data_IF_665774738691
#
_entry.id   IF_665774738691
#
_cell.length_a   1.000
_cell.length_b   1.000
_cell.length_c   1.000
_cell.angle_alpha   90.00
_cell.angle_beta   90.00
_cell.angle_gamma   90.00
#
_symmetry.space_group_name_H-M   'P 1'
#
loop_
_entity.id
_entity.type
_entity.pdbx_description
1 polymer ?
#
# COMPACT_ATOMS: atom_id res chain seq x y z
N UNK A 1 -31.25 -2.29 -4.89
CA UNK A 1 -31.57 -1.05 -5.35
C UNK A 1 -30.69 -0.14 -4.46
N UNK A 2 -29.77 0.52 -5.52
CA UNK A 2 -28.57 1.45 -5.45
C UNK A 2 -29.75 2.90 -5.29
N UNK A 3 -30.03 3.52 -4.21
CA UNK A 3 -30.86 5.05 -4.39
C UNK A 3 -30.32 6.01 -4.59
N UNK A 4 -30.35 7.28 -4.54
CA UNK A 4 -29.52 8.17 -5.13
C UNK A 4 -28.17 8.10 -4.37
N UNK A 5 -27.08 8.32 -4.60
CA UNK A 5 -25.93 8.74 -4.27
C UNK A 5 -24.87 9.75 -4.71
N UNK A 6 -24.38 10.34 -4.01
CA UNK A 6 -23.27 11.68 -4.09
C UNK A 6 -22.06 11.29 -4.18
N UNK A 7 -20.92 11.81 -4.57
CA UNK A 7 -19.60 11.32 -4.25
C UNK A 7 -19.06 13.48 -4.28
N UNK A 8 -18.22 13.96 -3.60
CA UNK A 8 -17.87 14.95 -3.57
C UNK A 8 -16.64 14.99 -3.18
N UNK A 9 -15.70 15.45 -3.74
CA UNK A 9 -14.15 15.39 -3.45
C UNK A 9 -13.21 16.67 -3.80
N UNK A 10 -12.40 17.18 -3.15
CA UNK A 10 -12.04 18.19 -3.30
C UNK A 10 -9.93 17.61 -3.66
N UNK A 11 -9.64 17.90 -4.72
CA UNK A 11 -8.25 17.63 -5.58
C UNK A 11 -7.45 17.79 -4.46
N UNK A 12 -6.26 16.74 -4.82
CA UNK A 12 -5.26 16.93 -3.60
C UNK A 12 -4.01 18.42 -4.23
N UNK A 13 -4.36 19.30 -3.70
CA UNK A 13 -3.45 20.86 -3.61
C UNK A 13 -2.91 20.91 -2.08
N UNK A 14 -1.45 21.37 -2.06
CA UNK A 14 -0.98 22.00 -1.15
C UNK A 14 -1.84 22.74 0.06
N UNK A 15 -1.82 22.61 0.64
CA UNK A 15 -2.65 22.88 2.16
C UNK A 15 -2.23 24.55 2.30
N UNK A 16 -1.12 24.61 1.73
CA UNK A 16 -0.39 26.06 1.61
C UNK A 16 0.14 26.68 0.40
N UNK A 17 -0.38 27.43 -0.68
CA UNK A 17 -0.16 27.41 -1.96
C UNK A 17 1.42 27.85 -2.06
N UNK A 18 2.43 27.15 -2.71
CA UNK A 18 3.95 27.27 -3.23
C UNK A 18 3.69 28.99 -3.64
N UNK A 19 4.69 30.09 -3.37
CA UNK A 19 4.67 31.17 -4.16
C UNK A 19 4.76 31.49 -5.68
N UNK A 20 4.14 31.99 -6.04
CA UNK A 20 3.76 31.98 -7.75
C UNK A 20 5.05 32.17 -7.92
N UNK A 21 5.44 31.56 -9.08
CA UNK A 21 6.43 32.14 -10.11
C UNK A 21 5.58 33.03 -10.92
N UNK A 22 4.87 34.29 -10.28
CA UNK A 22 4.61 35.13 -11.57
C UNK A 22 5.49 36.11 -12.15
N UNK A 23 6.28 35.51 -13.36
CA UNK A 23 7.13 36.81 -13.53
C UNK A 23 6.36 37.64 -13.96
N UNK A 24 7.20 38.87 -13.14
CA UNK A 24 6.42 39.97 -12.93
C UNK A 24 7.19 40.90 -14.39
N UNK A 25 6.17 40.89 -15.05
CA UNK A 25 6.29 41.52 -16.33
C UNK A 25 7.09 42.91 -16.27
N UNK A 26 8.00 42.46 -15.89
CA UNK A 26 10.12 43.30 -15.60
C UNK A 26 10.27 43.22 -17.06
N UNK A 27 11.39 44.46 -17.53
CA UNK A 27 11.90 44.10 -18.64
C UNK A 27 13.30 43.63 -17.94
N UNK A 28 13.57 42.36 -17.59
CA UNK A 28 14.46 41.75 -17.55
C UNK A 28 15.80 42.45 -18.28
N UNK A 29 16.74 42.72 -17.54
CA UNK A 29 18.13 42.56 -18.33
C UNK A 29 18.71 41.28 -18.11
N UNK A 30 19.32 40.95 -19.58
CA UNK A 30 20.36 40.04 -19.57
C UNK A 30 21.36 39.85 -18.15
N UNK A 31 21.37 40.29 -17.39
CA UNK A 31 22.25 39.87 -16.29
C UNK A 31 21.60 39.91 -15.06
N UNK A 32 19.99 40.26 -15.18
CA UNK A 32 19.22 40.13 -13.93
C UNK A 32 19.04 38.25 -13.24
N UNK A 33 19.74 37.91 -12.19
CA UNK A 33 19.31 36.49 -11.49
C UNK A 33 17.69 36.57 -11.05
N UNK A 34 16.93 36.14 -11.54
CA UNK A 34 15.66 36.38 -10.87
C UNK A 34 15.82 35.46 -9.38
N UNK A 35 15.85 35.88 -8.26
CA UNK A 35 15.22 35.01 -7.31
C UNK A 35 14.41 33.95 -7.43
N UNK A 36 14.44 32.83 -7.48
CA UNK A 36 12.94 31.99 -7.61
C UNK A 36 12.48 31.87 -5.87
N UNK A 37 11.04 32.51 -5.90
CA UNK A 37 10.61 32.26 -4.59
C UNK A 37 10.71 30.73 -3.70
N UNK A 38 11.70 30.80 -2.57
CA UNK A 38 12.25 29.88 -1.81
C UNK A 38 10.75 29.16 -1.25
N UNK A 39 10.84 27.55 -1.44
CA UNK A 39 9.82 27.00 -1.49
C UNK A 39 10.16 26.35 0.38
N UNK A 40 9.29 26.42 1.64
CA UNK A 40 9.39 26.02 2.43
C UNK A 40 8.92 24.70 2.30
N UNK A 41 8.79 23.94 3.25
CA UNK A 41 8.94 22.36 3.90
C UNK A 41 6.83 22.33 4.14
N UNK A 42 6.28 23.06 4.52
CA UNK A 42 4.79 23.67 4.42
C UNK A 42 4.21 23.36 3.20
N UNK A 43 4.98 23.82 2.35
CA UNK A 43 4.12 24.04 0.86
C UNK A 43 4.27 22.44 0.01
N UNK A 44 4.86 22.01 0.99
CA UNK A 44 4.66 19.79 0.50
C UNK A 44 3.09 19.47 1.21
N UNK A 45 3.10 20.20 1.78
CA UNK A 45 2.00 19.43 3.03
C UNK A 45 0.82 19.51 1.89
N UNK A 46 0.48 17.88 1.95
CA UNK A 46 -0.96 17.96 0.69
C UNK A 46 -2.14 17.08 1.37
N UNK A 47 -3.49 17.86 0.84
CA UNK A 47 -4.82 17.98 2.02
C UNK A 47 -5.30 16.98 0.85
N UNK A 48 -6.34 16.08 1.10
CA UNK A 48 -7.50 15.34 -0.39
C UNK A 48 -8.16 15.26 0.91
N UNK A 49 -9.75 15.49 0.66
CA UNK A 49 -10.79 14.81 1.04
C UNK A 49 -12.02 14.77 0.19
N UNK A 50 -12.45 13.51 0.61
CA UNK A 50 -13.20 12.81 -0.43
C UNK A 50 -14.83 12.14 0.22
N UNK A 51 -15.88 12.63 0.04
CA UNK A 51 -17.47 12.33 0.74
C UNK A 51 -18.06 11.67 -0.18
N UNK A 52 -18.68 10.05 0.01
CA UNK A 52 -19.69 9.73 -0.59
C UNK A 52 -20.52 9.27 0.46
N UNK A 53 -21.88 9.81 -0.41
CA UNK A 53 -23.04 9.50 0.64
C UNK A 53 -23.80 8.33 -0.79
N UNK A 54 -24.22 7.21 0.40
CA UNK A 54 -25.05 6.74 -0.85
C UNK A 54 -26.33 5.99 0.50
N UNK A 55 -27.43 5.64 -0.24
CA UNK A 55 -28.90 5.05 0.25
C UNK A 55 -28.91 3.80 -0.35
N UNK A 56 -29.10 2.79 0.49
CA UNK A 56 -29.57 1.55 -0.37
C UNK A 56 -30.58 0.97 0.26
N UNK A 57 -31.09 0.26 -0.71
CA UNK A 57 -32.64 -0.76 -0.36
C UNK A 57 -32.22 -2.02 -1.15
N UNK A 58 -32.56 -2.87 0.03
CA UNK A 58 -32.15 -3.84 -0.37
C UNK A 58 -32.99 -5.62 0.12
N UNK A 59 -33.40 -5.92 -1.14
CA UNK A 59 -34.42 -7.26 -0.89
C UNK A 59 -33.67 -8.21 -0.29
N UNK A 60 -33.59 -9.40 0.49
CA UNK A 60 -32.87 -10.43 0.96
C UNK A 60 -34.09 -11.83 0.92
N UNK A 61 -33.87 -13.10 0.00
CA UNK A 61 -34.88 -14.08 0.23
C UNK A 61 -34.17 -14.76 1.48
N UNK A 62 -35.48 -14.88 2.20
CA UNK A 62 -35.41 -16.16 3.04
C UNK A 62 -34.92 -17.50 2.27
N UNK A 63 -34.49 -18.37 2.57
CA UNK A 63 -34.03 -19.87 1.98
C UNK A 63 -34.85 -20.70 2.40
N UNK A 64 -35.36 -20.27 4.12
CA UNK A 64 -36.56 -21.64 4.28
C UNK A 64 -37.65 -21.63 4.16
N UNK A 65 -38.64 -20.10 4.23
CA UNK A 65 -39.51 -20.07 4.68
C UNK A 65 -40.31 -18.91 2.89
N UNK A 66 -39.01 -18.76 2.08
CA UNK A 66 -39.43 -17.98 0.70
C UNK A 66 -39.72 -16.45 1.09
N UNK A 67 -39.81 -15.78 2.48
CA UNK A 67 -40.09 -14.88 2.44
C UNK A 67 -39.09 -13.75 2.26
N UNK A 68 -39.60 -12.67 2.09
CA UNK A 68 -38.34 -11.91 2.02
C UNK A 68 -38.32 -10.24 3.22
N UNK A 69 -36.95 -10.45 3.45
CA UNK A 69 -36.70 -9.22 4.21
C UNK A 69 -36.03 -8.00 3.53
N UNK A 70 -36.60 -7.20 4.64
CA UNK A 70 -35.75 -5.24 3.63
C UNK A 70 -34.69 -5.03 4.36
N UNK A 71 -33.50 -4.77 4.03
CA UNK A 71 -32.53 -4.09 4.37
C UNK A 71 -32.28 -2.66 4.48
N UNK A 72 -32.62 -1.72 4.43
CA UNK A 72 -32.68 -0.43 4.37
C UNK A 72 -31.56 0.64 5.16
N UNK A 73 -30.99 1.04 4.31
CA UNK A 73 -29.62 2.01 5.06
C UNK A 73 -29.37 2.98 3.81
N UNK A 74 -29.05 4.06 5.09
CA UNK A 74 -27.94 5.71 4.68
C UNK A 74 -26.43 5.67 4.68
N UNK A 75 -25.02 5.93 4.33
CA UNK A 75 -23.89 6.30 4.81
C UNK A 75 -23.78 7.38 4.30
N UNK A 76 -23.07 7.86 4.80
CA UNK A 76 -21.50 8.77 4.59
C UNK A 76 -20.42 8.62 5.15
N UNK A 77 -19.48 8.05 4.11
CA UNK A 77 -18.11 8.16 4.44
C UNK A 77 -17.42 9.21 3.81
N UNK A 78 -16.63 9.94 4.87
CA UNK A 78 -15.95 10.56 4.39
C UNK A 78 -13.98 9.95 4.54
N UNK A 79 -13.41 10.42 3.64
CA UNK A 79 -12.04 9.98 4.03
C UNK A 79 -11.27 11.41 3.59
N UNK A 80 -10.17 11.79 4.54
CA UNK A 80 -9.57 12.75 4.29
C UNK A 80 -8.14 12.03 4.46
N UNK A 81 -7.40 12.26 3.61
CA UNK A 81 -5.36 12.17 3.36
C UNK A 81 -4.45 13.15 3.61
N UNK A 82 -3.78 13.04 4.51
CA UNK A 82 -2.29 14.46 4.61
C UNK A 82 -1.17 13.63 4.17
N UNK A 83 -0.49 14.39 3.55
CA UNK A 83 0.55 13.56 3.21
C UNK A 83 1.81 14.84 3.16
N UNK A 84 3.10 14.40 3.31
CA UNK A 84 4.08 15.53 3.03
C UNK A 84 5.82 15.25 2.85
N UNK A 85 5.56 15.07 1.62
CA UNK A 85 6.87 14.36 0.99
C UNK A 85 8.02 15.38 1.27
N UNK A 86 8.75 15.52 2.06
CA UNK A 86 10.30 16.46 1.88
C UNK A 86 11.62 16.15 1.62
N UNK A 87 12.32 16.72 0.90
CA UNK A 87 13.85 16.14 0.73
C UNK A 87 14.68 16.72 1.81
N UNK A 88 15.58 15.96 2.81
CA UNK A 88 16.25 15.89 3.55
C UNK A 88 17.61 15.65 3.43
N UNK A 89 18.52 16.84 3.28
CA UNK A 89 19.66 17.15 2.61
C UNK A 89 20.21 16.69 1.16
N UNK A 90 19.41 17.03 0.29
CA UNK A 90 19.46 16.55 -1.28
C UNK A 90 19.27 15.28 -1.57
N UNK A 91 19.04 14.22 -0.42
CA UNK A 91 19.44 12.75 -0.95
C UNK A 91 18.02 11.83 -0.28
N UNK A 92 18.22 11.98 0.78
CA UNK A 92 16.91 11.90 1.40
C UNK A 92 15.65 12.25 1.74
N UNK A 93 14.41 11.59 1.10
CA UNK A 93 13.23 11.47 1.44
C UNK A 93 12.15 10.93 1.99
N UNK A 94 11.62 11.97 2.87
CA UNK A 94 10.99 11.77 3.98
C UNK A 94 9.38 11.80 3.86
N UNK A 95 8.66 11.01 3.88
CA UNK A 95 7.33 11.36 3.30
C UNK A 95 6.59 10.75 4.50
N UNK A 96 6.12 11.73 5.77
CA UNK A 96 5.00 11.51 6.49
C UNK A 96 3.46 11.36 6.05
N UNK A 97 2.36 10.41 6.32
CA UNK A 97 1.42 10.50 5.63
C UNK A 97 0.39 9.74 6.70
N UNK A 98 -1.09 10.36 6.57
CA UNK A 98 -2.07 10.18 7.39
C UNK A 98 -3.47 9.87 6.81
N UNK A 99 -4.34 8.73 6.83
CA UNK A 99 -5.38 8.64 6.14
C UNK A 99 -6.34 8.43 7.27
N UNK A 100 -7.69 9.23 7.55
CA UNK A 100 -9.01 8.86 8.22
C UNK A 100 -10.28 8.81 7.36
N UNK A 101 -10.69 8.09 7.48
CA UNK A 101 -12.02 7.58 7.02
C UNK A 101 -12.84 7.56 8.34
N UNK A 102 -14.11 8.20 8.30
CA UNK A 102 -14.97 8.17 8.83
C UNK A 102 -16.34 8.05 8.22
N UNK A 103 -16.88 7.18 8.94
CA UNK A 103 -18.55 6.30 8.24
C UNK A 103 -19.39 6.67 9.73
N UNK A 104 -20.83 7.36 8.73
CA UNK A 104 -21.89 7.57 9.14
C UNK A 104 -22.85 6.70 8.95
N UNK A 105 -23.71 6.06 9.33
CA UNK A 105 -24.82 4.70 9.37
C UNK A 105 -26.00 5.13 9.95
N UNK A 106 -27.10 4.92 9.48
CA UNK A 106 -28.66 5.32 9.60
C UNK A 106 -29.01 3.86 9.30
N UNK A 107 -29.26 3.39 9.84
CA UNK A 107 -30.55 1.92 9.46
C UNK A 107 -31.81 2.19 9.59
N UNK A 108 -32.62 1.64 8.56
CA UNK A 108 -34.01 2.02 8.68
C UNK A 108 -34.37 0.64 9.28
N UNK A 109 -35.73 0.85 10.04
CA UNK A 109 -36.36 -0.56 10.70
C UNK A 109 -36.54 -1.71 9.69
N UNK A 110 -36.53 -2.69 10.67
CA UNK A 110 -36.19 -4.11 9.86
C UNK A 110 -35.99 -4.83 10.55
N UNK A 111 -36.93 -6.49 10.67
CA UNK A 111 -36.79 -7.42 11.14
C UNK A 111 -35.70 -7.99 11.56
N UNK A 112 -34.84 -8.01 10.78
CA UNK A 112 -33.41 -8.92 11.10
C UNK A 112 -32.69 -7.70 11.60
N UNK A 113 -32.54 -6.68 11.59
CA UNK A 113 -31.70 -5.57 12.48
C UNK A 113 -32.46 -5.74 14.24
N UNK A 114 -34.07 -5.62 14.28
CA UNK A 114 -34.18 -5.54 15.54
C UNK A 114 -34.06 -7.48 15.89
N UNK A 115 -33.81 -8.66 15.42
CA UNK A 115 -33.53 -9.83 15.83
C UNK A 115 -32.24 -9.55 16.39
N UNK A 116 -31.33 -8.71 15.39
CA UNK A 116 -29.36 -8.47 15.85
C UNK A 116 -29.39 -7.64 17.37
N UNK A 117 -30.70 -7.06 18.01
CA UNK A 117 -30.64 -6.11 18.97
C UNK A 117 -29.76 -4.52 18.30
N UNK A 118 -30.14 -4.29 17.04
CA UNK A 118 -29.27 -3.14 16.43
C UNK A 118 -30.73 -2.17 16.52
N UNK A 119 -30.04 -0.39 17.49
CA UNK A 119 -30.88 0.03 17.34
C UNK A 119 -30.84 1.06 16.15
N UNK A 120 -32.12 1.03 15.24
CA UNK A 120 -32.60 1.86 14.47
C UNK A 120 -32.51 2.75 14.04
N UNK A 121 -32.82 4.16 12.68
CA UNK A 121 -33.05 5.00 12.97
C UNK A 121 -32.49 5.93 13.86
N UNK A 122 -31.19 5.34 14.34
CA UNK A 122 -29.97 6.52 14.93
C UNK A 122 -28.96 6.46 13.74
N UNK A 123 -28.18 7.48 14.21
CA UNK A 123 -26.87 7.93 13.28
C UNK A 123 -25.54 7.01 14.43
N UNK A 124 -25.34 5.89 13.55
CA UNK A 124 -23.76 5.37 14.29
C UNK A 124 -22.72 5.68 13.30
N UNK A 125 -21.23 6.51 13.94
CA UNK A 125 -20.38 6.53 13.15
C UNK A 125 -18.82 5.87 13.61
N UNK A 126 -18.11 5.43 12.31
CA UNK A 126 -16.86 4.92 12.81
C UNK A 126 -15.75 5.34 12.25
N UNK A 127 -14.78 5.68 12.99
CA UNK A 127 -13.56 6.75 12.74
C UNK A 127 -12.24 5.48 11.96
N UNK A 128 -11.89 5.06 11.03
CA UNK A 128 -10.71 4.74 11.04
C UNK A 128 -9.77 5.73 10.61
N UNK A 129 -8.20 4.79 10.79
CA UNK A 129 -7.13 5.87 10.38
C UNK A 129 -6.27 4.93 10.78
N UNK A 130 -4.82 5.61 9.89
CA UNK A 130 -3.89 5.16 9.46
C UNK A 130 -3.00 6.09 9.68
N UNK A 131 -1.87 5.54 10.15
CA UNK A 131 -0.41 6.67 9.93
C UNK A 131 0.48 5.82 9.23
N UNK A 132 1.69 6.35 8.65
CA UNK A 132 2.61 6.48 7.95
C UNK A 132 4.02 7.36 7.67
N UNK A 133 5.13 6.85 7.75
CA UNK A 133 6.22 7.96 7.48
C UNK A 133 7.27 6.59 6.29
N UNK A 134 7.23 7.16 5.27
CA UNK A 134 8.28 6.32 4.11
C UNK A 134 9.65 7.21 4.53
N UNK A 135 10.93 6.65 4.29
CA UNK A 135 12.24 7.27 4.22
C UNK A 135 12.40 6.05 2.32
N UNK A 136 12.96 7.10 1.91
CA UNK A 136 13.74 6.39 0.74
C UNK A 136 15.02 7.40 0.44
N UNK A 137 16.23 6.89 -0.67
CA UNK A 137 16.86 7.49 -1.20
C UNK A 137 17.14 7.09 -2.39
N UNK A 138 17.92 7.42 -3.37
CA UNK A 138 18.69 6.82 -4.40
C UNK A 138 20.23 6.72 -4.69
N UNK A 139 20.91 5.90 -4.85
CA UNK A 139 22.16 5.32 -4.47
C UNK A 139 22.95 5.69 -6.33
N UNK A 140 23.43 5.90 -6.41
CA UNK A 140 24.36 5.66 -7.77
C UNK A 140 25.65 5.38 -7.73
N UNK A 141 26.13 4.32 -8.40
CA UNK A 141 27.36 3.93 -8.41
C UNK A 141 27.52 3.79 -10.51
N UNK A 142 28.46 3.72 -11.04
CA UNK A 142 28.79 4.01 -12.02
C UNK A 142 30.22 3.32 -12.23
N UNK A 143 30.53 2.27 -13.41
CA UNK A 143 31.58 1.48 -13.20
C UNK A 143 32.24 1.28 -14.75
N UNK A 144 33.62 1.83 -15.45
CA UNK A 144 33.88 1.87 -16.79
C UNK A 144 35.05 1.24 -17.08
N UNK A 145 34.37 -0.32 -17.14
CA UNK A 145 34.99 -1.50 -17.44
C UNK A 145 35.98 -1.26 -18.64
N UNK A 146 35.35 -0.45 -19.59
CA UNK A 146 35.94 -0.50 -21.02
C UNK A 146 36.47 -1.96 -21.85
N UNK A 147 35.78 -2.44 -21.97
CA UNK A 147 36.03 -4.00 -22.24
C UNK A 147 34.71 -4.75 -22.88
N UNK A 148 35.07 -5.53 -24.31
CA UNK A 148 33.56 -5.87 -24.85
C UNK A 148 33.02 -5.71 -25.03
N UNK A 149 33.03 -4.03 -25.52
CA UNK A 149 31.89 -3.48 -26.19
C UNK A 149 31.41 -2.44 -25.39
N UNK A 150 31.70 -2.97 -23.81
CA UNK A 150 31.12 -2.14 -22.67
C UNK A 150 31.65 -0.75 -22.50
N UNK A 151 31.14 0.11 -22.52
CA UNK A 151 31.75 1.41 -22.07
C UNK A 151 31.60 1.24 -20.55
N UNK A 152 30.05 1.38 -19.76
CA UNK A 152 30.00 1.49 -18.92
C UNK A 152 28.76 1.14 -18.35
N UNK A 153 29.06 0.36 -17.06
CA UNK A 153 27.10 -0.54 -16.66
C UNK A 153 27.62 1.00 -14.78
N UNK A 154 25.64 1.19 -15.06
CA UNK A 154 25.53 2.21 -14.06
C UNK A 154 24.66 1.45 -13.44
N UNK A 155 24.11 1.05 -12.03
CA UNK A 155 23.77 0.72 -10.84
C UNK A 155 22.77 1.87 -10.28
N UNK A 156 21.42 2.14 -9.96
CA UNK A 156 20.73 2.88 -9.49
C UNK A 156 20.18 2.04 -8.48
N UNK A 157 20.53 1.98 -7.26
CA UNK A 157 19.65 1.77 -5.69
C UNK A 157 18.92 2.55 -5.43
N UNK A 158 17.83 1.99 -5.19
CA UNK A 158 16.81 2.86 -4.51
C UNK A 158 16.20 1.86 -3.51
N UNK A 159 16.97 2.15 -2.17
CA UNK A 159 16.14 1.45 -0.40
C UNK A 159 15.29 2.37 -0.19
N UNK A 160 14.05 1.80 0.39
CA UNK A 160 13.41 2.81 1.00
C UNK A 160 12.66 1.90 2.38
N UNK A 161 12.21 2.48 3.24
CA UNK A 161 11.76 2.06 4.16
C UNK A 161 10.83 3.10 5.01
N UNK A 162 9.48 2.06 5.18
CA UNK A 162 8.38 2.91 5.77
C UNK A 162 7.93 2.06 7.44
N UNK A 163 7.34 2.78 8.17
CA UNK A 163 6.40 2.33 9.10
C UNK A 163 5.39 2.66 8.93
N UNK A 164 4.21 2.15 9.06
CA UNK A 164 2.98 2.10 9.36
C UNK A 164 1.78 1.93 10.37
N UNK A 165 1.33 2.14 11.43
CA UNK A 165 0.11 1.99 12.03
C UNK A 165 -0.96 2.06 12.16
N UNK A 166 -1.34 1.50 12.44
CA UNK A 166 -3.42 0.64 12.41
C UNK A 166 -3.69 0.61 13.73
N UNK A 167 -4.23 1.60 14.26
CA UNK A 167 -5.49 1.07 15.75
C UNK A 167 -6.47 0.26 15.29
N UNK A 168 -6.33 -1.21 16.36
CA UNK A 168 -7.80 -2.35 16.44
C UNK A 168 -9.26 -0.76 16.75
N UNK A 169 -9.85 -1.07 15.96
CA UNK A 169 -11.29 0.04 16.02
C UNK A 169 -12.31 -1.01 15.74
N UNK A 170 -13.21 -1.30 16.64
CA UNK A 170 -14.22 -2.17 16.96
C UNK A 170 -15.19 -1.23 16.97
N UNK A 171 -15.35 0.06 17.30
CA UNK A 171 -16.65 0.67 17.70
C UNK A 171 -17.91 0.87 16.28
N UNK A 172 -19.12 0.32 17.07
CA UNK A 172 -20.42 0.16 15.85
C UNK A 172 -19.84 -1.18 15.27
N UNK A 173 -19.10 -1.95 15.39
CA UNK A 173 -19.02 -3.20 14.46
C UNK A 173 -19.97 -3.96 13.81
N UNK A 174 -20.71 -4.22 14.88
CA UNK A 174 -22.11 -4.98 14.35
C UNK A 174 -23.16 -4.42 13.85
N UNK A 175 -23.50 -2.99 13.59
CA UNK A 175 -23.93 -2.46 12.15
C UNK A 175 -23.14 -2.16 11.07
N UNK A 176 -21.34 -2.13 11.24
CA UNK A 176 -20.36 -1.83 9.75
C UNK A 176 -20.71 -3.43 9.30
N UNK A 177 -20.68 -4.16 10.40
CA UNK A 177 -20.71 -5.78 9.38
C UNK A 177 -22.20 -5.87 9.09
N UNK A 178 -23.42 -5.86 9.90
CA UNK A 178 -24.97 -6.00 8.94
C UNK A 178 -24.82 -5.65 7.95
N UNK A 179 -24.21 -4.27 7.17
CA UNK A 179 -23.95 -3.73 5.91
C UNK A 179 -23.06 -4.28 5.36
N UNK A 180 -22.51 -5.14 5.74
CA UNK A 180 -20.85 -5.15 4.68
C UNK A 180 -19.68 -4.25 4.28
N UNK A 181 -19.60 -3.68 5.34
CA UNK A 181 -18.86 -2.30 5.33
C UNK A 181 -17.51 -2.65 6.11
N UNK A 182 -17.02 -3.95 6.08
CA UNK A 182 -16.58 -4.69 7.37
C UNK A 182 -16.22 -5.05 8.76
N UNK A 183 -15.58 -5.16 9.35
CA UNK A 183 -15.32 -5.32 10.74
C UNK A 183 -14.98 -4.26 11.66
N UNK A 184 -13.98 -3.47 11.40
CA UNK A 184 -13.32 -2.05 11.39
C UNK A 184 -12.15 -2.23 11.10
N UNK A 185 -10.82 -1.98 11.83
CA UNK A 185 -9.57 -2.27 11.83
C UNK A 185 -9.12 -3.41 12.93
N UNK A 186 -7.99 -3.68 12.57
CA UNK A 186 -7.31 -4.30 13.19
C UNK A 186 -6.12 -3.93 13.38
N UNK A 187 -5.24 -4.20 14.56
CA UNK A 187 -3.94 -3.54 15.12
C UNK A 187 -2.99 -3.88 14.45
N UNK A 188 -2.27 -3.15 13.83
CA UNK A 188 -1.08 -3.53 12.92
C UNK A 188 0.02 -2.08 12.99
N UNK A 189 1.56 -2.77 13.33
CA UNK A 189 2.73 -1.68 13.04
C UNK A 189 3.39 -2.49 12.31
N UNK A 190 3.33 -2.54 11.00
CA UNK A 190 4.27 -2.55 9.99
C UNK A 190 5.39 -1.76 9.96
N UNK A 191 6.56 -2.27 9.71
CA UNK A 191 7.95 -1.64 9.04
C UNK A 191 7.51 -2.59 8.06
N UNK A 192 7.50 -1.71 6.97
CA UNK A 192 8.05 -2.75 5.46
C UNK A 192 9.38 -1.66 5.06
N UNK A 193 10.59 -2.52 3.68
CA UNK A 193 10.99 -2.40 3.54
C UNK A 193 10.93 -2.75 1.98
N UNK A 194 11.66 -2.31 1.41
CA UNK A 194 12.29 -2.33 -0.02
C UNK A 194 13.54 -2.05 -0.53
N UNK A 195 14.18 -2.55 -1.73
CA UNK A 195 15.63 -2.13 -2.47
C UNK A 195 15.24 -2.81 -3.53
N UNK A 196 15.02 -1.42 -4.65
CA UNK A 196 14.81 -1.45 -5.90
C UNK A 196 16.36 -1.33 -6.86
N UNK A 197 16.78 -2.46 -7.71
CA UNK A 197 17.83 -2.10 -8.22
C UNK A 197 17.57 -2.34 -9.61
N UNK A 198 17.92 -1.13 -10.37
CA UNK A 198 18.33 -0.66 -12.23
C UNK A 198 19.59 -0.86 -12.04
N UNK A 199 19.99 -1.80 -13.39
CA UNK A 199 21.10 -1.76 -14.23
C UNK A 199 20.68 -1.41 -15.33
N UNK A 200 21.53 -0.66 -16.34
CA UNK A 200 21.98 -0.06 -16.86
C UNK A 200 23.43 -0.19 -17.36
N UNK A 201 23.36 -0.63 -18.83
CA UNK A 201 24.64 -1.05 -19.64
C UNK A 201 24.90 0.25 -21.13
N UNK A 202 25.93 1.29 -20.99
CA UNK A 202 26.03 1.79 -22.26
C UNK A 202 27.16 0.48 -22.99
N UNK A 203 26.85 0.39 -24.55
CA UNK A 203 27.35 -0.21 -25.04
C UNK A 203 28.28 0.84 -26.44
N UNK A 204 29.12 -0.10 -27.13
CA UNK A 204 29.54 0.40 -28.42
C UNK A 204 29.00 -0.29 -29.61
N UNK A 205 28.61 0.25 -30.14
CA UNK A 205 27.59 -0.74 -31.43
C UNK A 205 27.95 0.35 -32.65
N UNK A 206 29.68 0.08 -33.33
CA UNK A 206 30.06 0.32 -34.23
C UNK A 206 30.55 1.87 -33.84
N UNK A 207 30.28 3.32 -34.09
CA UNK A 207 30.21 4.41 -34.51
C UNK A 207 29.21 5.15 -33.16
N UNK A 208 28.17 4.39 -32.86
CA UNK A 208 27.38 5.04 -32.11
C UNK A 208 27.46 4.28 -30.60
N UNK A 209 27.26 4.88 -29.77
CA UNK A 209 27.37 4.30 -28.45
C UNK A 209 25.47 4.06 -27.71
N UNK A 210 25.11 3.34 -27.44
CA UNK A 210 23.64 2.55 -26.97
C UNK A 210 24.13 2.18 -25.37
N UNK A 211 22.82 3.03 -24.74
CA UNK A 211 22.37 2.80 -23.78
C UNK A 211 20.97 1.66 -23.46
N UNK A 212 21.21 1.14 -22.76
CA UNK A 212 20.23 -0.10 -22.48
C UNK A 212 19.95 -0.33 -20.94
N UNK A 213 18.83 -0.34 -20.36
CA UNK A 213 18.37 -1.25 -19.39
C UNK A 213 18.41 -2.64 -19.15
N UNK A 214 19.08 -3.21 -18.59
CA UNK A 214 19.92 -4.33 -18.83
C UNK A 214 18.70 -5.20 -17.94
N UNK A 215 18.47 -4.66 -16.36
CA UNK A 215 17.26 -5.37 -15.71
C UNK A 215 17.02 -4.38 -14.48
N UNK A 216 15.85 -4.51 -13.96
CA UNK A 216 15.16 -3.88 -12.41
C UNK A 216 15.19 -5.23 -11.50
N UNK A 217 15.91 -5.15 -10.58
CA UNK A 217 15.92 -5.92 -9.84
C UNK A 217 15.14 -5.70 -8.32
N UNK A 218 14.27 -6.29 -8.12
CA UNK A 218 13.27 -5.41 -6.42
C UNK A 218 13.21 -6.51 -5.41
N UNK A 219 13.44 -6.03 -4.30
CA UNK A 219 13.11 -6.64 -3.16
C UNK A 219 12.49 -6.31 -2.42
N UNK A 220 11.35 -6.67 -1.79
CA UNK A 220 10.02 -6.44 -0.73
C UNK A 220 9.96 -7.17 0.24
N UNK A 221 9.61 -6.48 1.41
CA UNK A 221 9.13 -7.25 2.65
C UNK A 221 8.70 -6.38 3.38
N UNK A 222 8.17 -7.06 4.83
CA UNK A 222 8.11 -6.17 5.78
C UNK A 222 7.87 -7.30 7.28
N UNK A 223 8.01 -6.10 8.50
CA UNK A 223 7.64 -6.66 9.85
C UNK A 223 6.66 -6.23 10.43
N UNK A 224 5.48 -7.11 11.01
CA UNK A 224 4.67 -6.29 11.80
C UNK A 224 5.00 -6.64 13.14
N UNK A 225 5.38 -5.65 14.00
CA UNK A 225 4.82 -5.58 15.51
C UNK A 225 3.91 -5.66 16.27
N UNK A 226 2.94 -5.95 15.79
CA UNK A 226 2.06 -6.01 16.46
C UNK A 226 1.08 -7.39 16.47
N UNK A 227 2.17 -8.52 15.47
CA UNK A 227 1.20 -10.31 14.75
C UNK A 227 2.12 -11.05 16.15
N UNK A 228 1.46 -11.81 16.78
CA UNK A 228 1.43 -12.64 17.28
C UNK A 228 2.01 -14.05 17.01
N UNK A 229 1.88 -14.22 15.48
CA UNK A 229 2.84 -14.99 15.16
C UNK A 229 3.52 -14.31 13.45
N UNK A 230 3.83 -15.25 12.59
CA UNK A 230 4.20 -14.67 11.13
C UNK A 230 4.89 -13.57 10.91
N UNK A 231 5.51 -12.91 11.74
CA UNK A 231 5.82 -11.05 11.73
C UNK A 231 6.24 -10.58 10.93
N UNK A 232 7.29 -11.14 10.59
CA UNK A 232 7.94 -11.07 9.21
C UNK A 232 7.13 -11.50 7.79
N UNK A 233 6.93 -10.84 6.68
CA UNK A 233 6.14 -11.28 5.40
C UNK A 233 7.45 -12.06 4.60
N UNK A 234 6.45 -12.35 3.49
CA UNK A 234 7.49 -13.61 3.05
C UNK A 234 8.63 -12.03 1.90
N UNK A 235 9.27 -12.12 1.53
CA UNK A 235 10.23 -11.93 0.94
C UNK A 235 10.34 -12.29 -1.00
N UNK A 236 9.65 -10.99 -1.19
CA UNK A 236 9.48 -10.77 -2.87
C UNK A 236 10.40 -10.51 -3.44
N UNK A 237 11.26 -11.24 -4.29
CA UNK A 237 11.93 -10.96 -4.96
C UNK A 237 11.48 -10.48 -7.08
N UNK A 238 11.14 -9.36 -7.36
CA UNK A 238 11.20 -9.61 -8.52
C UNK A 238 12.15 -8.92 -9.94
N UNK A 239 12.62 -9.90 -10.57
CA UNK A 239 13.36 -9.17 -11.64
C UNK A 239 12.66 -9.06 -13.31
N UNK A 240 12.85 -8.00 -14.10
CA UNK A 240 12.60 -7.94 -15.16
C UNK A 240 13.82 -7.10 -15.88
N UNK A 241 13.51 -7.93 -17.14
CA UNK A 241 14.49 -7.47 -18.05
C UNK A 241 13.45 -7.23 -19.86
N UNK A 242 13.96 -6.11 -20.30
CA UNK A 242 13.62 -5.86 -22.06
C UNK A 242 14.85 -5.72 -22.54
N UNK A 243 15.92 -6.15 -22.39
CA UNK A 243 17.52 -6.32 -22.28
C UNK A 243 17.60 -7.12 -24.04
N UNK A 244 16.33 -8.40 -24.00
CA UNK A 244 16.46 -8.95 -24.70
C UNK A 244 15.68 -8.47 -25.78
N UNK A 245 16.06 -8.07 -27.26
CA UNK A 245 14.81 -7.77 -28.16
C UNK A 245 14.30 -8.50 -28.46
N UNK A 246 12.95 -8.01 -28.47
CA UNK A 246 11.23 -8.49 -28.88
C UNK A 246 10.98 -9.61 -27.50
N UNK A 247 11.66 -9.20 -26.52
CA UNK A 247 11.47 -10.17 -25.19
C UNK A 247 11.42 -9.13 -23.95
N UNK A 248 9.94 -9.55 -23.48
CA UNK A 248 9.83 -8.85 -22.21
C UNK A 248 10.24 -10.45 -21.32
N UNK A 249 11.04 -10.06 -20.32
CA UNK A 249 11.08 -10.89 -19.04
C UNK A 249 10.87 -11.22 -17.80
N UNK A 250 10.05 -11.10 -17.37
CA UNK A 250 9.87 -10.85 -15.91
C UNK A 250 9.28 -12.00 -15.00
N UNK A 251 10.34 -12.33 -13.85
CA UNK A 251 10.62 -13.38 -12.96
C UNK A 251 10.58 -12.74 -11.56
N UNK A 252 9.11 -13.58 -10.66
CA UNK A 252 8.84 -13.07 -9.77
C UNK A 252 8.91 -14.30 -8.13
N UNK A 253 9.89 -14.09 -7.49
CA UNK A 253 10.34 -15.53 -6.60
C UNK A 253 9.66 -15.03 -4.97
N UNK A 254 8.90 -15.55 -4.38
CA UNK A 254 8.64 -15.30 -3.00
C UNK A 254 9.40 -16.59 -2.03
N UNK A 255 9.80 -15.85 -0.96
CA UNK A 255 10.77 -16.54 -0.27
C UNK A 255 9.73 -16.46 1.78
N UNK A 256 9.37 -17.18 2.55
CA UNK A 256 9.12 -17.51 3.46
C UNK A 256 9.96 -17.90 4.51
N UNK A 257 10.31 -16.55 5.77
CA UNK A 257 10.91 -16.80 6.51
C UNK A 257 10.57 -18.19 7.53
N UNK A 258 9.38 -18.87 7.04
CA UNK A 258 8.91 -19.68 8.34
C UNK A 258 9.33 -21.22 7.71
N UNK A 259 8.90 -22.06 8.60
CA UNK A 259 8.96 -23.53 8.24
C UNK A 259 7.70 -23.83 7.82
N UNK A 260 7.12 -24.71 7.00
CA UNK A 260 5.80 -25.56 7.41
C UNK A 260 6.64 -26.68 8.30
N UNK A 261 5.58 -26.33 9.83
CA UNK A 261 5.51 -27.95 10.41
C UNK A 261 4.25 -28.46 10.70
N UNK A 262 3.73 -29.50 10.06
CA UNK A 262 2.78 -30.52 10.54
C UNK A 262 3.08 -30.71 11.92
N UNK A 263 2.05 -30.42 12.20
CA UNK A 263 1.60 -30.86 14.31
C UNK A 263 1.75 -32.01 14.35
N UNK A 264 2.44 -32.71 15.86
CA UNK A 264 1.83 -34.43 15.80
C UNK A 264 0.90 -34.32 16.38
N UNK A 265 0.21 -35.19 15.91
CA UNK A 265 -1.25 -35.84 16.73
C UNK A 265 -1.49 -35.70 18.67
N UNK A 266 -0.51 -35.53 18.69
CA UNK A 266 -0.70 -35.10 20.06
C UNK A 266 -0.76 -33.77 20.64
N UNK A 267 -0.40 -32.66 20.18
CA UNK A 267 -0.49 -31.34 19.79
C UNK A 267 -1.67 -30.85 19.76
N UNK A 268 -2.26 -32.09 18.45
CA UNK A 268 -4.03 -31.68 17.41
C UNK A 268 -5.10 -31.94 18.98
N UNK A 269 -4.54 -32.74 19.77
CA UNK A 269 -5.25 -33.05 21.08
C UNK A 269 -5.20 -31.94 21.81
N UNK A 270 -4.11 -31.16 21.99
CA UNK A 270 -4.44 -30.14 23.59
C UNK A 270 -4.91 -28.78 23.01
N UNK A 271 -5.56 -28.91 22.17
CA UNK A 271 -6.17 -27.42 21.42
C UNK A 271 -5.03 -26.61 20.36
N UNK A 272 -4.64 -26.76 19.39
CA UNK A 272 -3.34 -25.78 18.18
C UNK A 272 -3.44 -24.47 18.82
N UNK A 273 -2.57 -24.26 19.15
CA UNK A 273 -1.91 -22.49 19.28
C UNK A 273 -2.67 -22.06 17.87
N UNK A 274 -2.69 -20.52 18.16
CA UNK A 274 -2.95 -19.93 16.91
C UNK A 274 -1.59 -19.64 16.35
N UNK A 275 -0.52 -19.76 16.69
CA UNK A 275 0.58 -19.68 16.24
C UNK A 275 0.80 -20.74 14.80
N UNK A 276 -0.27 -21.51 14.79
CA UNK A 276 -0.16 -22.40 13.77
C UNK A 276 -1.40 -22.59 12.78
N UNK A 277 -2.11 -21.12 12.65
CA UNK A 277 -3.24 -21.20 11.67
C UNK A 277 -2.49 -20.16 10.73
N UNK A 278 -3.17 -20.65 9.36
CA UNK A 278 -2.66 -19.43 8.25
C UNK A 278 -3.95 -18.66 8.21
N UNK A 279 -4.30 -17.70 7.87
CA UNK A 279 -5.56 -17.07 6.86
C UNK A 279 -6.13 -17.99 6.66
N UNK A 280 -5.99 -18.95 5.57
CA UNK A 280 -6.99 -19.97 4.98
C UNK A 280 -7.51 -21.25 5.79
N UNK A 281 -6.75 -20.90 6.78
CA UNK A 281 -7.50 -22.05 7.73
C UNK A 281 -6.84 -23.65 7.85
N UNK A 282 -5.51 -23.66 7.37
CA UNK A 282 -4.95 -24.61 6.81
C UNK A 282 -3.89 -24.77 8.41
N UNK A 283 -3.48 -25.98 9.12
CA UNK A 283 -2.97 -25.83 10.65
C UNK A 283 -1.57 -26.45 9.93
N UNK A 284 -0.83 -25.39 10.13
CA UNK A 284 0.76 -25.15 10.06
C UNK A 284 1.44 -24.42 10.98
N UNK A 285 1.98 -25.07 11.86
CA UNK A 285 3.04 -24.67 12.64
C UNK A 285 3.96 -23.83 12.03
N UNK A 286 4.38 -22.45 12.14
CA UNK A 286 5.33 -21.48 11.85
C UNK A 286 6.42 -21.35 12.23
N UNK A 287 7.79 -22.20 12.91
CA UNK A 287 8.88 -22.28 13.00
C UNK A 287 9.55 -20.84 12.38
N UNK A 288 9.78 -19.85 13.02
CA UNK A 288 10.82 -19.06 12.46
C UNK A 288 12.20 -19.61 11.81
N UNK A 289 12.88 -19.54 10.70
CA UNK A 289 14.21 -19.71 10.12
C UNK A 289 15.05 -18.47 10.45
N UNK A 290 16.08 -18.76 10.40
CA UNK A 290 17.30 -18.05 10.23
C UNK A 290 16.94 -16.72 9.70
N UNK A 291 16.66 -15.71 9.56
CA UNK A 291 16.24 -14.37 8.45
C UNK A 291 17.16 -14.68 7.33
N UNK A 292 18.75 -15.46 7.23
CA UNK A 292 19.78 -15.61 6.37
C UNK A 292 19.34 -16.69 5.18
N UNK A 293 18.20 -17.35 5.31
CA UNK A 293 18.17 -18.75 4.39
C UNK A 293 16.16 -18.63 4.29
N UNK A 294 15.69 -17.91 3.89
CA UNK A 294 14.15 -18.25 3.63
C UNK A 294 14.33 -19.05 1.94
N UNK A 295 12.81 -19.80 2.96
CA UNK A 295 12.78 -20.77 1.79
C UNK A 295 12.03 -20.39 0.47
N UNK A 296 12.50 -20.51 -0.49
CA UNK A 296 11.34 -20.41 -1.96
C UNK A 296 9.88 -20.71 -1.65
N UNK A 297 9.31 -19.97 -1.82
CA UNK A 297 7.79 -20.93 -1.88
C UNK A 297 7.02 -20.60 -3.03
N UNK A 298 7.40 -19.34 -3.85
CA UNK A 298 6.93 -19.71 -5.40
C UNK A 298 7.86 -19.17 -6.19
N UNK A 299 7.46 -19.44 -6.97
CA UNK A 299 8.70 -18.51 -8.76
C UNK A 299 7.73 -18.87 -9.79
N UNK A 300 7.09 -17.51 -10.42
CA UNK A 300 6.76 -17.69 -11.32
C UNK A 300 7.74 -16.81 -12.72
N UNK A 301 7.57 -17.05 -13.95
CA UNK A 301 8.21 -16.62 -14.94
C UNK A 301 7.29 -16.40 -15.85
N UNK A 302 7.45 -15.32 -16.31
CA UNK A 302 6.23 -14.69 -17.64
C UNK A 302 6.96 -14.39 -18.37
N UNK A 303 6.89 -14.59 -19.80
CA UNK A 303 7.40 -14.10 -21.06
C UNK A 303 6.75 -13.37 -21.90
N UNK A 304 6.73 -12.22 -22.92
CA UNK A 304 5.71 -11.40 -23.65
C UNK A 304 6.91 -11.46 -24.73
N UNK A 305 6.18 -11.75 -26.01
CA UNK A 305 6.99 -11.40 -26.83
C UNK A 305 6.31 -9.91 -27.19
N UNK A 306 7.17 -8.86 -27.88
CA UNK A 306 7.12 -7.23 -28.46
C UNK A 306 6.67 -7.12 -30.22
#
# INVERSE_FOLDING_TARGET
ELLPSFSIGRSRLPLFAAPSKTKKKIRIRPDEQIEEPKTRFYHSIYFDIRSTGQNLRQRIRNSVDSTFFRKDYQTLITTSSLSSPQKFLGFLTLSPSANVTNSLLRLEPGRIADSLGLTTESIKSRTLYSLSIGANTSIYGTVYPNRFRILGIRHVMTPAISYSFTPSIKTNQGYFRYIGGGSGSSRSKSLGYSLNNLFQGKFQAGDVEKKVDLFTLGFSGSYNFAAESLQFSPLSTSLRTTAIPNVDLSVNAVHSFYNLVTPHPSEVQAGVPDDYQTPSGNLIAAHRRSLLKPRLTSLTISSGVR
#
